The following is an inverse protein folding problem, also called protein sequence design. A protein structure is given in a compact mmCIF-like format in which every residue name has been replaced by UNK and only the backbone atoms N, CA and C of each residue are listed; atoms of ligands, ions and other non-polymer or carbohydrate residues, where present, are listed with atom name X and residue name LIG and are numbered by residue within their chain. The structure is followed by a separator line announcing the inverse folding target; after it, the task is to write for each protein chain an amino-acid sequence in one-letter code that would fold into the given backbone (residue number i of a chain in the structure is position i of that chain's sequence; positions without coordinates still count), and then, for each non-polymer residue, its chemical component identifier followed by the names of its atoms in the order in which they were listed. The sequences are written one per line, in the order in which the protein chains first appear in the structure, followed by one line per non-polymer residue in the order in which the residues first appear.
data_IF_944149537051
#
_entry.id   IF_944149537051
#
_cell.length_a   1.000
_cell.length_b   1.000
_cell.length_c   1.000
_cell.angle_alpha   90.00
_cell.angle_beta   90.00
_cell.angle_gamma   90.00
#
_symmetry.space_group_name_H-M   'P 1'
#
loop_
_entity.id
_entity.type
_entity.pdbx_description
1 polymer ?
#
# COMPACT_ATOMS: atom_id res chain seq x y z
N UNK A 1 16.35 7.04 -3.57
CA UNK A 1 14.73 7.66 -3.27
C UNK A 1 14.10 7.27 -1.94
N UNK A 2 13.36 8.33 -1.90
CA UNK A 2 12.76 7.74 -0.41
C UNK A 2 10.88 7.15 -1.17
N UNK A 3 10.87 5.77 0.15
CA UNK A 3 9.60 5.53 0.14
C UNK A 3 8.62 6.05 0.48
N UNK A 4 7.29 6.14 -0.35
CA UNK A 4 6.08 6.58 -0.32
C UNK A 4 5.48 5.39 0.48
N UNK A 5 4.58 6.15 1.79
CA UNK A 5 4.28 5.35 3.14
C UNK A 5 2.53 5.55 2.69
N UNK A 6 1.73 4.87 2.20
CA UNK A 6 0.33 5.30 2.19
C UNK A 6 -0.40 4.14 3.04
N UNK A 7 -1.83 4.65 3.11
CA UNK A 7 -2.58 2.98 3.97
C UNK A 7 -3.27 2.38 2.58
N UNK A 8 -3.28 1.04 2.55
CA UNK A 8 -3.79 -0.07 1.36
C UNK A 8 -4.96 0.99 0.76
N UNK A 9 -5.81 1.99 1.24
CA UNK A 9 -6.69 2.52 0.67
C UNK A 9 -6.32 3.51 -0.49
N UNK A 10 -5.30 4.05 0.26
CA UNK A 10 -4.81 5.47 -0.73
C UNK A 10 -3.99 4.67 -1.63
N UNK A 11 -3.00 3.93 -1.13
CA UNK A 11 -2.11 2.75 -2.57
C UNK A 11 -3.16 2.77 -3.34
N UNK A 12 -3.89 1.97 -3.56
CA UNK A 12 -4.69 1.25 -4.37
C UNK A 12 -5.21 2.75 -5.14
N UNK A 13 -5.79 3.81 -4.71
CA UNK A 13 -6.19 4.89 -6.02
C UNK A 13 -4.80 5.19 -6.51
N UNK A 14 -3.58 5.16 -6.46
CA UNK A 14 -2.56 5.23 -7.17
C UNK A 14 -1.84 4.60 -7.61
N UNK A 15 -2.11 3.50 -7.85
CA UNK A 15 -1.53 2.12 -8.50
C UNK A 15 -2.57 1.46 -9.30
N UNK A 16 -3.74 1.49 -8.52
CA UNK A 16 -4.91 0.75 -9.38
C UNK A 16 -5.31 -0.43 -9.06
N UNK A 17 -4.86 -0.89 -8.31
CA UNK A 17 -5.10 -2.14 -7.16
C UNK A 17 -6.35 -1.83 -6.16
N UNK A 18 -7.11 -3.03 -6.07
CA UNK A 18 -8.35 -2.65 -5.14
C UNK A 18 -7.43 -2.77 -4.01
N UNK A 19 -8.23 -1.79 -3.27
CA UNK A 19 -7.34 -2.45 -1.67
C UNK A 19 -7.63 -3.84 -0.65
N UNK A 20 -8.60 -4.64 -1.11
CA UNK A 20 -9.11 -5.81 -0.37
C UNK A 20 -7.57 -6.86 -1.29
N UNK A 21 -7.20 -6.17 -2.51
CA UNK A 21 -6.25 -7.35 -2.93
C UNK A 21 -4.85 -7.02 -2.25
N UNK A 22 -4.36 -5.38 -2.06
CA UNK A 22 -2.96 -5.10 -1.51
C UNK A 22 -3.33 -5.94 0.33
N UNK A 23 -4.63 -6.01 0.96
CA UNK A 23 -4.50 -6.74 1.86
C UNK A 23 -4.32 -7.93 2.05
N UNK A 24 -4.94 -8.75 1.18
CA UNK A 24 -4.89 -10.20 0.75
C UNK A 24 -3.54 -10.49 0.41
N UNK A 25 -2.66 -9.65 -0.49
CA UNK A 25 -1.44 -10.13 -0.63
C UNK A 25 -0.66 -9.99 0.93
N UNK A 26 -0.91 -8.76 1.65
CA UNK A 26 0.23 -9.01 2.97
C UNK A 26 -0.24 -10.32 3.87
N UNK A 27 -1.98 -10.37 3.44
CA UNK A 27 -1.89 -11.15 4.95
C UNK A 27 -1.72 -12.91 4.66
N UNK A 28 -1.84 -12.89 2.92
CA UNK A 28 -0.90 -14.34 2.65
C UNK A 28 0.58 -14.15 2.36
N UNK A 29 1.66 -13.52 2.83
CA UNK A 29 2.73 -13.31 2.31
C UNK A 29 3.35 -12.86 1.52
N UNK A 30 2.11 -12.67 0.41
CA UNK A 30 2.62 -12.20 -1.28
C UNK A 30 3.40 -11.14 -1.30
N UNK A 31 3.64 -10.28 -0.56
CA UNK A 31 4.39 -9.24 -0.38
C UNK A 31 5.19 -9.14 0.67
N UNK A 32 6.55 -7.91 0.19
CA UNK A 32 7.09 -7.63 1.66
C UNK A 32 7.26 -6.04 1.60
N UNK A 33 5.94 -5.67 0.44
CA UNK A 33 5.72 -4.41 0.73
C UNK A 33 5.00 -3.81 1.23
N UNK A 34 4.06 -4.89 2.10
CA UNK A 34 3.38 -3.92 3.01
C UNK A 34 3.11 -4.06 4.55
N UNK A 35 3.31 -3.45 5.51
CA UNK A 35 3.77 -3.85 6.60
C UNK A 35 2.13 -3.60 7.60
N UNK A 36 2.23 -4.91 8.23
CA UNK A 36 0.77 -5.09 9.11
C UNK A 36 1.53 -4.15 10.83
N UNK A 37 0.24 -3.57 10.62
CA UNK A 37 0.48 -2.81 12.15
C UNK A 37 -0.72 -3.44 12.94
N UNK A 38 -0.66 -4.03 13.89
CA UNK A 38 -1.60 -4.95 14.96
C UNK A 38 -1.93 -3.67 15.90
N UNK A 39 -3.75 -3.61 16.11
CA UNK A 39 -4.68 -2.70 16.51
C UNK A 39 -3.64 -2.55 18.02
N UNK A 40 -4.41 -1.35 18.46
CA UNK A 40 -3.66 -0.86 19.73
C UNK A 40 -4.50 -2.03 20.71
N UNK A 41 -3.66 -1.15 22.03
CA UNK A 41 -4.28 -2.14 23.31
C UNK A 41 -5.34 -1.99 23.61
N UNK A 42 -6.16 -0.82 23.12
CA UNK A 42 -7.68 -0.82 23.43
C UNK A 42 -8.62 -1.10 22.34
N UNK A 43 -8.12 -2.04 21.67
CA UNK A 43 -8.68 -2.57 20.21
C UNK A 43 -8.49 -1.54 19.08
N UNK A 44 -9.32 -1.67 17.87
CA UNK A 44 -8.89 -0.79 17.21
C UNK A 44 -8.92 -1.83 15.79
N UNK A 45 -8.64 -1.63 14.75
CA UNK A 45 -8.27 -2.39 13.43
C UNK A 45 -6.89 -2.72 12.90
N UNK A 46 -6.29 -3.72 12.38
CA UNK A 46 -5.20 -3.63 11.90
C UNK A 46 -5.27 -2.54 10.99
N UNK A 47 -3.52 -2.19 11.12
CA UNK A 47 -3.42 -1.18 9.78
C UNK A 47 -2.36 -1.48 8.93
N UNK A 48 -2.90 -1.48 7.19
CA UNK A 48 -1.68 -2.07 6.85
C UNK A 48 -1.01 -0.47 5.88
N UNK A 49 0.01 -0.70 6.50
CA UNK A 49 1.25 0.37 5.72
C UNK A 49 1.88 0.27 4.19
N UNK A 50 1.40 0.36 3.05
CA UNK A 50 1.66 0.22 1.93
C UNK A 50 3.28 1.32 1.18
N UNK A 51 4.73 0.38 1.31
CA UNK A 51 5.16 0.99 0.56
C UNK A 51 5.39 0.81 -0.49
N UNK A 52 4.98 1.81 -1.17
CA UNK A 52 4.55 1.99 -2.29
C UNK A 52 5.12 1.52 -3.33
N UNK A 53 6.37 2.49 -3.96
CA UNK A 53 7.31 2.37 -4.22
C UNK A 53 8.13 0.44 -4.43
N UNK A 54 8.20 0.22 -3.43
CA UNK A 54 8.32 -1.29 -3.51
C UNK A 54 7.61 -2.16 -3.47
N UNK A 55 6.36 -1.91 -3.18
CA UNK A 55 5.00 -2.45 -4.17
C UNK A 55 4.87 -2.81 -6.01
N UNK A 56 5.34 -1.72 -6.03
CA UNK A 56 5.27 -1.24 -7.67
C UNK A 56 6.29 -1.89 -8.07
N UNK A 57 7.47 -1.88 -7.69
CA UNK A 57 8.74 -2.77 -8.10
C UNK A 57 8.73 -4.17 -7.97
N UNK A 58 7.24 -4.65 -7.24
CA UNK A 58 7.73 -5.85 -7.12
C UNK A 58 6.77 -6.63 -8.09
N UNK A 59 5.51 -5.34 -8.32
CA UNK A 59 4.17 -5.75 -9.26
C UNK A 59 4.89 -5.34 -10.43
N UNK A 60 6.43 -5.19 -10.64
CA UNK A 60 6.44 -4.39 -12.13
C UNK A 60 5.18 -3.38 -12.89
N UNK A 61 5.33 -2.41 -12.49
CA UNK A 61 3.81 -1.55 -12.45
C UNK A 61 4.71 -0.08 -11.92
N UNK A 62 4.01 1.13 -13.00
CA UNK A 62 4.64 2.28 -12.61
C UNK A 62 4.16 2.83 -11.22
N UNK A 63 4.19 3.55 -10.75
CA UNK A 63 4.02 4.63 -9.59
C UNK A 63 3.31 5.63 -9.82
N UNK A 64 2.24 5.62 -9.89
CA UNK A 64 1.37 7.37 -9.78
C UNK A 64 0.93 7.44 -8.52
N UNK A 65 1.63 8.94 -7.61
CA UNK A 65 1.32 9.10 -6.79
C UNK A 65 -0.28 9.41 -6.45
N UNK A 66 -0.89 9.23 -5.63
CA UNK A 66 -2.47 9.87 -5.37
C UNK A 66 -2.00 11.42 -5.69
N UNK A 67 -3.15 12.11 -5.89
CA UNK A 67 -3.41 13.76 -6.22
C UNK A 67 -2.48 14.01 -7.01
N UNK A 68 -1.07 13.09 -7.56
CA UNK A 68 -0.07 14.04 -8.38
C UNK A 68 -0.38 14.03 -9.60
N UNK A 69 -0.74 14.11 -10.27
CA UNK A 69 -0.93 14.11 -11.82
C UNK A 69 -1.27 15.34 -12.59
N UNK A 70 -1.23 15.31 -11.72
CA UNK A 70 -1.36 15.92 -12.22
C UNK A 70 -0.86 16.96 -13.01
N UNK A 71 -0.63 17.22 -12.72
CA UNK A 71 -0.88 17.90 -12.95
C UNK A 71 0.00 18.26 -13.46
N UNK A 72 -0.33 18.17 -13.82
CA UNK A 72 0.62 18.41 -14.34
C UNK A 72 0.34 18.86 -14.75
#
# INVERSE_FOLDING_TARGET
MKEVYLTAGEASKGIGIPAKTIIFMAQKGLTKAVDVIPPSKGGGQRRYIVKTRKLCAELDIPFVPEGGDNNE
#
